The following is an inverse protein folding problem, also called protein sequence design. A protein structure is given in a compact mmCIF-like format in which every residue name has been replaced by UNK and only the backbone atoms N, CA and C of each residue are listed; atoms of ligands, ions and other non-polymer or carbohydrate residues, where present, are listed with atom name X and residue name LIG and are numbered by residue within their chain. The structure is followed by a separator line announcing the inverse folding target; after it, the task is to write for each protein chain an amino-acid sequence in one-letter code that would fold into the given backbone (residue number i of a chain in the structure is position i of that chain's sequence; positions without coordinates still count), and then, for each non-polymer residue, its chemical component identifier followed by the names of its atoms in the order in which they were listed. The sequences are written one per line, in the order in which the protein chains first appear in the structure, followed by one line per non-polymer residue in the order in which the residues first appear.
data_IF_248537954748
#
_entry.id   IF_248537954748
#
_cell.length_a   1.000
_cell.length_b   1.000
_cell.length_c   1.000
_cell.angle_alpha   90.00
_cell.angle_beta   90.00
_cell.angle_gamma   90.00
#
_symmetry.space_group_name_H-M   'P 1'
#
loop_
_entity.id
_entity.type
_entity.pdbx_description
1 polymer ?
#
# COMPACT_ATOMS: atom_id res chain seq x y z
N UNK A 1 7.02 5.47 18.17
CA UNK A 1 5.48 5.54 18.94
C UNK A 1 4.80 6.29 17.82
N UNK A 2 3.56 5.29 17.54
CA UNK A 2 2.35 5.81 16.89
C UNK A 2 1.03 7.18 17.11
N UNK A 3 1.63 8.18 17.01
CA UNK A 3 0.48 8.89 17.28
C UNK A 3 -0.29 9.21 16.76
N UNK A 4 -1.87 9.56 17.37
CA UNK A 4 -2.96 9.52 16.65
C UNK A 4 -3.64 10.58 17.36
N UNK A 5 -3.88 11.89 16.31
CA UNK A 5 -4.61 13.19 17.05
C UNK A 5 -3.71 13.52 18.16
N UNK A 6 -2.27 13.65 18.32
CA UNK A 6 -1.66 13.73 19.42
C UNK A 6 -1.86 13.22 20.78
N UNK A 7 -2.31 11.88 20.63
CA UNK A 7 -2.24 11.08 21.79
C UNK A 7 -1.82 9.43 21.46
N UNK A 8 -1.05 8.60 21.93
CA UNK A 8 -0.71 7.85 21.75
C UNK A 8 -1.64 6.43 21.09
N UNK A 9 -0.82 5.77 20.13
CA UNK A 9 -2.20 5.15 19.58
C UNK A 9 -2.69 3.66 20.72
N UNK A 10 -3.84 4.02 21.03
CA UNK A 10 -4.40 2.56 21.75
C UNK A 10 -4.64 1.41 21.03
N UNK A 11 -4.53 1.52 19.91
CA UNK A 11 -4.91 0.09 19.17
C UNK A 11 -3.84 -0.67 19.37
N UNK A 12 -4.07 -1.43 20.84
CA UNK A 12 -3.11 -3.16 21.02
C UNK A 12 -1.20 -2.96 20.93
N UNK A 13 -0.60 -3.98 20.99
CA UNK A 13 0.87 -4.17 20.38
C UNK A 13 0.43 -4.41 18.69
N UNK A 14 1.24 -3.44 18.16
CA UNK A 14 1.47 -3.45 16.58
C UNK A 14 1.74 -5.10 16.04
N UNK A 15 1.25 -5.65 15.51
CA UNK A 15 1.69 -6.66 14.87
C UNK A 15 2.90 -6.72 13.77
N UNK A 16 3.50 -8.02 14.02
CA UNK A 16 4.51 -8.55 12.71
C UNK A 16 4.07 -8.13 11.73
N UNK A 17 4.94 -7.10 10.68
CA UNK A 17 4.63 -7.50 9.23
C UNK A 17 4.92 -8.67 8.96
N UNK A 18 3.74 -9.92 7.76
CA UNK A 18 3.93 -11.00 7.85
C UNK A 18 4.01 -10.69 6.48
N UNK A 19 4.99 -11.20 5.30
CA UNK A 19 5.27 -10.65 3.96
C UNK A 19 5.14 -9.30 3.52
N UNK A 20 4.62 -9.11 2.22
CA UNK A 20 4.35 -7.84 1.58
C UNK A 20 3.19 -7.25 1.62
N UNK A 21 3.01 -5.61 1.54
CA UNK A 21 1.94 -5.01 1.36
C UNK A 21 2.00 -4.29 0.39
N UNK A 22 1.30 -3.88 -0.29
CA UNK A 22 1.25 -2.98 -1.53
C UNK A 22 0.12 -2.16 -1.60
N UNK A 23 -0.41 -1.07 -1.33
CA UNK A 23 -0.82 0.17 -0.79
C UNK A 23 -1.02 1.18 -2.51
N UNK A 24 -2.38 1.07 -3.17
CA UNK A 24 -2.17 1.92 -4.34
C UNK A 24 -3.31 3.11 -4.28
N UNK A 25 -2.81 3.90 -4.96
CA UNK A 25 -3.59 5.27 -4.41
C UNK A 25 -4.86 5.12 -5.79
N UNK A 26 -5.99 5.16 -5.06
CA UNK A 26 -7.24 4.71 -5.43
C UNK A 26 -8.33 6.18 -5.67
N UNK A 27 -8.26 6.95 -4.44
CA UNK A 27 -8.88 8.06 -4.43
C UNK A 27 -9.31 8.64 -5.95
N UNK A 28 -10.38 9.34 -6.41
CA UNK A 28 -11.03 9.53 -7.15
C UNK A 28 -11.20 11.16 -6.96
N UNK A 29 -12.08 11.87 -5.79
CA UNK A 29 -12.14 13.18 -5.41
C UNK A 29 -11.11 14.29 -5.81
N UNK A 30 -9.58 14.23 -5.47
CA UNK A 30 -9.07 15.08 -5.04
C UNK A 30 -7.80 15.05 -6.38
N UNK A 31 -7.76 13.96 -7.01
CA UNK A 31 -6.97 13.37 -8.36
C UNK A 31 -7.45 12.67 -9.01
N UNK A 32 -8.17 12.90 -10.15
CA UNK A 32 -8.95 12.49 -10.80
C UNK A 32 -8.49 10.87 -12.04
N UNK A 33 -7.02 10.82 -12.07
CA UNK A 33 -6.53 10.25 -12.30
C UNK A 33 -5.96 9.04 -11.68
N UNK A 34 -5.65 9.07 -10.28
CA UNK A 34 -5.95 8.47 -9.05
C UNK A 34 -6.92 7.26 -9.22
N UNK A 35 -7.99 7.68 -9.48
CA UNK A 35 -9.44 6.97 -9.58
C UNK A 35 -9.76 6.27 -10.96
N UNK A 36 -8.64 6.71 -11.94
CA UNK A 36 -8.85 6.40 -13.13
C UNK A 36 -7.86 4.93 -13.02
N UNK A 37 -6.78 5.27 -12.91
CA UNK A 37 -5.76 4.52 -12.76
C UNK A 37 -5.38 3.16 -11.66
N UNK A 38 -6.13 3.72 -10.52
CA UNK A 38 -5.75 2.81 -9.25
C UNK A 38 -6.52 2.16 -9.67
N UNK A 39 -7.87 1.39 -10.22
CA UNK A 39 -8.46 0.22 -10.11
C UNK A 39 -8.30 -0.94 -11.13
N UNK A 40 -7.71 -0.85 -12.07
CA UNK A 40 -7.03 -1.60 -12.81
C UNK A 40 -5.66 -2.04 -12.63
N UNK A 41 -4.76 -0.86 -11.93
CA UNK A 41 -3.46 -1.85 -11.33
C UNK A 41 -4.08 -2.56 -9.78
N UNK A 42 -4.64 -2.20 -9.05
CA UNK A 42 -4.72 -3.21 -8.17
C UNK A 42 -5.52 -4.66 -8.84
N UNK A 43 -6.20 -4.71 -9.65
CA UNK A 43 -6.78 -5.66 -10.31
C UNK A 43 -5.86 -6.51 -11.01
N UNK A 44 -4.68 -5.84 -11.45
CA UNK A 44 -3.28 -6.18 -11.89
C UNK A 44 -2.65 -7.07 -10.93
N UNK A 45 -2.31 -6.28 -10.11
CA UNK A 45 -1.49 -7.11 -9.29
C UNK A 45 -2.20 -8.32 -8.75
N UNK A 46 -3.78 -8.37 -8.08
CA UNK A 46 -4.10 -9.73 -7.65
C UNK A 46 -4.36 -10.17 -8.82
N UNK A 47 -4.36 -10.22 -9.75
CA UNK A 47 -4.49 -11.27 -10.96
C UNK A 47 -3.13 -11.69 -11.09
N UNK A 48 -1.80 -11.40 -11.18
CA UNK A 48 -0.43 -11.70 -10.80
C UNK A 48 -0.19 -12.52 -9.82
N UNK A 49 -0.75 -11.84 -8.41
CA UNK A 49 -0.62 -12.77 -7.24
C UNK A 49 -1.35 -14.05 -7.17
N UNK A 50 -2.32 -14.18 -7.75
CA UNK A 50 -3.01 -15.44 -8.06
C UNK A 50 -2.24 -16.34 -8.98
N UNK A 51 -1.79 -15.69 -10.09
CA UNK A 51 -0.66 -16.45 -11.39
C UNK A 51 0.13 -17.16 -10.53
N UNK A 52 0.96 -16.32 -9.65
CA UNK A 52 2.74 -16.83 -8.97
C UNK A 52 2.12 -17.45 -7.77
N UNK A 53 1.16 -18.04 -7.43
CA UNK A 53 0.74 -18.24 -6.70
C UNK A 53 1.04 -17.98 -4.99
N UNK A 54 1.09 -16.39 -4.78
CA UNK A 54 1.78 -15.56 -3.58
C UNK A 54 0.62 -14.89 -2.83
N UNK A 55 -0.65 -15.92 -2.76
CA UNK A 55 -1.70 -15.67 -2.07
C UNK A 55 -1.01 -15.93 -0.14
N UNK A 56 -1.24 -15.13 0.39
CA UNK A 56 -0.69 -15.10 1.54
C UNK A 56 0.48 -14.12 1.99
N UNK A 57 1.20 -14.11 1.47
CA UNK A 57 2.32 -13.41 0.93
C UNK A 57 2.74 -12.14 0.96
N UNK A 58 1.64 -11.40 -0.32
CA UNK A 58 0.98 -9.95 -0.43
C UNK A 58 -0.14 -9.50 -0.17
N UNK A 59 -0.70 -8.94 0.20
CA UNK A 59 -1.46 -7.92 0.57
C UNK A 59 -1.80 -6.59 -0.59
N UNK A 60 -2.52 -6.55 -1.13
CA UNK A 60 -2.95 -5.40 -1.93
C UNK A 60 -4.22 -5.12 -1.63
N UNK A 61 -4.16 -3.29 -1.19
CA UNK A 61 -5.47 -2.62 -0.97
C UNK A 61 -5.77 -1.54 -1.56
N UNK A 62 -6.19 -1.12 -1.60
CA UNK A 62 -6.46 0.64 -2.16
C UNK A 62 -6.17 1.28 -1.32
N UNK A 63 -5.74 2.69 -1.33
CA UNK A 63 -5.75 3.80 -0.16
C UNK A 63 -6.30 5.08 -0.76
N UNK A 64 -6.22 6.24 0.31
CA UNK A 64 -6.35 7.66 -0.15
C UNK A 64 -5.24 8.19 -0.24
N UNK A 65 -5.37 9.21 -0.79
CA UNK A 65 -4.46 10.06 -1.10
C UNK A 65 -2.74 10.22 -0.71
N UNK A 66 -2.32 9.62 -1.40
CA UNK A 66 -0.71 9.39 -0.86
C UNK A 66 0.02 10.40 -1.73
N UNK A 67 0.60 11.40 -1.02
CA UNK A 67 1.00 12.91 -2.18
C UNK A 67 1.94 12.43 -3.29
N UNK A 68 2.25 13.41 -4.17
CA UNK A 68 2.50 13.32 -5.25
C UNK A 68 2.32 13.26 -6.74
N UNK A 69 0.70 14.42 -6.57
CA UNK A 69 -0.24 14.18 -7.48
C UNK A 69 0.47 14.49 -9.04
N UNK A 70 1.15 14.66 -9.16
CA UNK A 70 2.34 14.93 -10.23
C UNK A 70 1.77 13.69 -11.24
N UNK A 71 2.16 12.32 -10.43
CA UNK A 71 1.86 11.40 -11.20
C UNK A 71 0.92 10.75 -10.43
N UNK A 72 0.72 9.35 -11.58
CA UNK A 72 -0.62 9.13 -11.24
C UNK A 72 -0.61 7.45 -10.78
N UNK A 73 -1.51 7.05 -9.58
CA UNK A 73 -1.66 5.70 -9.23
C UNK A 73 -0.29 5.18 -8.79
N UNK A 74 0.15 6.10 -7.16
CA UNK A 74 1.03 5.70 -6.86
C UNK A 74 0.45 4.45 -6.02
N UNK A 75 1.95 3.84 -5.99
CA UNK A 75 1.81 2.45 -5.31
C UNK A 75 3.32 2.87 -4.02
N UNK A 76 2.73 2.37 -2.86
CA UNK A 76 3.58 1.94 -1.43
C UNK A 76 3.97 0.46 -1.38
N UNK A 77 5.06 -0.06 -1.20
CA UNK A 77 5.25 -1.65 -1.17
C UNK A 77 6.09 -1.60 0.40
N UNK A 78 5.52 -2.01 1.35
CA UNK A 78 5.86 -2.10 2.59
C UNK A 78 6.68 -3.56 2.81
N UNK A 79 7.43 -4.14 3.30
CA UNK A 79 7.69 -5.65 3.35
C UNK A 79 8.67 -5.81 4.83
N UNK A 80 8.92 -6.77 5.19
CA UNK A 80 9.92 -7.26 6.07
C UNK A 80 10.96 -7.78 5.91
N UNK A 81 12.04 -7.47 5.86
CA UNK A 81 13.54 -7.83 5.09
C UNK A 81 14.28 -9.02 5.87
N UNK A 82 14.92 -10.13 5.63
CA UNK A 82 15.81 -10.78 6.29
C UNK A 82 16.33 -10.60 7.70
N UNK A 83 16.55 -9.37 8.11
CA UNK A 83 16.58 -9.34 9.44
C UNK A 83 15.62 -8.10 10.34
N UNK A 84 13.98 -8.53 9.97
CA UNK A 84 12.97 -7.97 10.60
C UNK A 84 12.42 -6.03 10.51
N UNK A 85 13.82 -5.68 9.91
CA UNK A 85 13.62 -4.20 9.50
C UNK A 85 12.48 -4.05 7.86
N UNK A 86 11.37 -3.13 8.50
CA UNK A 86 10.65 -3.17 7.86
C UNK A 86 11.04 -2.19 6.45
N UNK A 87 11.31 -2.05 5.19
CA UNK A 87 11.12 -1.17 4.47
C UNK A 87 10.26 -0.83 3.77
N UNK A 88 10.12 0.55 3.57
CA UNK A 88 8.72 1.31 2.10
C UNK A 88 9.30 1.72 1.18
N UNK A 89 9.18 0.55 -0.49
CA UNK A 89 9.08 1.60 -1.35
C UNK A 89 8.22 2.25 -2.17
N UNK A 90 8.79 3.83 -3.01
CA UNK A 90 7.92 4.79 -3.17
C UNK A 90 8.04 4.22 -4.99
N UNK A 91 7.10 4.24 -5.79
CA UNK A 91 6.98 4.09 -6.96
C UNK A 91 5.82 5.02 -7.51
N UNK A 92 6.21 5.88 -8.27
CA UNK A 92 5.42 7.10 -9.29
C UNK A 92 5.19 6.42 -10.69
N UNK A 93 4.03 6.77 -11.36
CA UNK A 93 3.84 6.56 -12.47
C UNK A 93 3.59 7.49 -13.39
#
# INVERSE_FOLDING_TARGET
DVLVKDTDWISGTPEALTGSYVFVCAHGSRDRKCGVCGPPLIKKFKDEIEAHGLKGQISVSPCSHIGGHKYAGNVIIFGASVGGVVTGHWYDL
#
